data_IF_909147163368
#
_entry.id   IF_909147163368
#
_cell.length_a   1.000
_cell.length_b   1.000
_cell.length_c   1.000
_cell.angle_alpha   90.00
_cell.angle_beta   90.00
_cell.angle_gamma   90.00
#
_symmetry.space_group_name_H-M   'P 1'
#
loop_
_entity.id
_entity.type
_entity.pdbx_description
1 polymer ?
#
# COMPACT_ATOMS: atom_id res chain seq x y z
N UNK A 1 -17.06 1.48 -15.04
CA UNK A 1 -16.94 0.51 -13.34
C UNK A 1 -15.81 -0.72 -14.25
N UNK A 2 -15.81 -1.53 -14.91
CA UNK A 2 -15.07 -2.46 -15.33
C UNK A 2 -13.68 -2.07 -15.46
N UNK A 3 -13.16 -0.99 -16.18
CA UNK A 3 -12.55 -0.35 -16.76
C UNK A 3 -11.38 -0.40 -15.21
N UNK A 4 -12.42 0.67 -14.95
CA UNK A 4 -11.43 1.13 -13.60
C UNK A 4 -11.14 0.04 -12.15
N UNK A 5 -11.92 -1.16 -12.08
CA UNK A 5 -11.60 -2.13 -11.50
C UNK A 5 -10.05 -3.04 -12.30
N UNK A 6 -10.52 -2.77 -13.33
CA UNK A 6 -9.40 -3.91 -13.93
C UNK A 6 -7.66 -2.49 -14.04
N UNK A 7 -7.82 -0.95 -14.19
CA UNK A 7 -6.82 -0.73 -13.77
C UNK A 7 -6.16 -0.42 -12.44
N UNK A 8 -7.02 -0.57 -11.51
CA UNK A 8 -6.85 -0.29 -10.10
C UNK A 8 -6.36 -2.09 -9.88
N UNK A 9 -6.55 -3.24 -10.03
CA UNK A 9 -6.41 -4.34 -10.00
C UNK A 9 -4.76 -4.54 -10.52
N UNK A 10 -4.44 -4.05 -11.84
CA UNK A 10 -3.20 -4.33 -12.89
C UNK A 10 -2.24 -3.46 -11.61
N UNK A 11 -2.79 -2.19 -11.37
CA UNK A 11 -1.66 -0.91 -10.93
C UNK A 11 -1.34 -1.75 -9.86
N UNK A 12 -2.25 -2.01 -8.62
CA UNK A 12 -2.24 -2.20 -7.37
C UNK A 12 -1.12 -3.71 -7.33
N UNK A 13 -1.64 -4.23 -8.11
CA UNK A 13 -0.97 -6.01 -8.42
C UNK A 13 0.35 -5.79 -9.07
N UNK A 14 0.52 -4.87 -9.76
CA UNK A 14 2.31 -4.07 -10.35
C UNK A 14 2.88 -3.87 -8.79
N UNK A 15 2.54 -2.79 -8.86
CA UNK A 15 3.20 -1.82 -7.23
C UNK A 15 2.72 -2.99 -6.38
N UNK A 16 2.35 -3.95 -5.85
CA UNK A 16 2.79 -4.77 -4.76
C UNK A 16 3.71 -6.05 -5.04
N UNK A 17 4.07 -6.64 -6.60
CA UNK A 17 4.50 -7.81 -6.89
C UNK A 17 6.25 -7.34 -6.37
N UNK A 18 6.67 -8.56 -5.42
CA UNK A 18 7.78 -8.47 -5.18
C UNK A 18 8.20 -7.70 -4.09
N UNK A 19 7.21 -6.93 -3.38
CA UNK A 19 7.45 -6.62 -2.08
C UNK A 19 8.31 -6.69 -0.93
N UNK A 20 8.76 -5.78 0.15
CA UNK A 20 9.35 -6.88 1.59
C UNK A 20 8.14 -7.39 2.57
N UNK A 21 7.11 -7.03 2.29
CA UNK A 21 5.89 -7.20 3.20
C UNK A 21 5.49 -8.95 2.34
N UNK A 22 5.77 -9.45 1.14
CA UNK A 22 5.67 -10.57 0.34
C UNK A 22 6.40 -11.08 1.00
N UNK A 23 8.18 -11.33 1.12
CA UNK A 23 9.13 -11.73 1.63
C UNK A 23 9.10 -11.96 3.47
N UNK A 24 8.76 -10.88 4.21
CA UNK A 24 8.23 -11.45 5.20
C UNK A 24 7.43 -12.42 5.82
N UNK A 25 6.00 -12.40 5.05
CA UNK A 25 4.66 -13.07 4.84
C UNK A 25 5.83 -14.76 4.50
N UNK A 26 5.82 -14.98 3.24
CA UNK A 26 6.53 -15.67 3.15
C UNK A 26 7.63 -16.70 4.53
N UNK A 27 8.13 -15.59 4.25
CA UNK A 27 9.65 -16.09 5.29
C UNK A 27 8.64 -16.65 7.13
N UNK A 28 8.04 -15.84 7.69
CA UNK A 28 6.93 -16.01 8.87
C UNK A 28 5.90 -17.51 8.41
N UNK A 29 5.54 -17.88 7.01
CA UNK A 29 5.01 -18.79 6.98
C UNK A 29 5.84 -20.35 6.72
N UNK A 30 7.21 -20.03 6.54
CA UNK A 30 8.12 -21.14 6.25
C UNK A 30 8.72 -21.43 7.62
N UNK A 31 8.90 -20.15 9.13
CA UNK A 31 9.53 -20.66 10.22
C UNK A 31 8.23 -20.86 11.01
N UNK A 32 7.00 -20.79 11.01
CA UNK A 32 5.94 -21.21 12.04
C UNK A 32 5.36 -22.33 11.47
N UNK A 33 5.83 -22.86 10.05
CA UNK A 33 5.23 -24.29 9.55
C UNK A 33 3.25 -24.20 9.16
N UNK A 34 3.27 -23.18 9.27
CA UNK A 34 1.62 -22.91 9.26
C UNK A 34 1.28 -21.84 8.06
N UNK A 35 1.21 -22.48 6.53
CA UNK A 35 1.13 -21.92 5.58
C UNK A 35 -0.55 -21.21 5.77
N UNK A 36 -1.31 -22.05 6.02
CA UNK A 36 -2.63 -21.35 5.79
C UNK A 36 -3.25 -19.94 6.48
N UNK A 37 -2.99 -20.46 8.12
CA UNK A 37 -3.21 -18.94 8.73
C UNK A 37 -2.43 -18.00 7.95
N UNK A 38 -1.25 -18.15 8.21
CA UNK A 38 -0.06 -16.69 7.83
C UNK A 38 -0.92 -16.48 6.95
N UNK A 39 -1.48 -17.11 5.40
CA UNK A 39 -1.66 -16.75 4.10
C UNK A 39 -3.13 -15.84 4.55
N UNK A 40 -3.83 -16.66 5.23
CA UNK A 40 -5.06 -15.78 5.17
C UNK A 40 -4.89 -14.55 6.65
N UNK A 41 -3.90 -14.42 7.14
CA UNK A 41 -4.27 -13.00 8.12
C UNK A 41 -3.34 -12.48 7.31
N UNK A 42 -2.00 -12.59 6.06
CA UNK A 42 -1.56 -11.16 5.63
C UNK A 42 -2.31 -11.03 4.38
N UNK A 43 -3.39 -12.18 3.92
CA UNK A 43 -4.38 -11.56 2.47
C UNK A 43 -5.24 -10.17 3.46
N UNK A 44 -6.15 -10.78 4.90
CA UNK A 44 -7.24 -9.93 5.49
C UNK A 44 -6.59 -8.63 5.44
N UNK A 45 -5.56 -8.79 5.75
CA UNK A 45 -4.60 -7.49 6.36
C UNK A 45 -4.19 -6.59 4.95
N UNK A 46 -4.13 -7.36 3.97
CA UNK A 46 -3.53 -6.58 2.62
C UNK A 46 -4.73 -5.82 2.40
N UNK A 47 -6.22 -6.35 2.23
CA UNK A 47 -7.11 -6.25 1.88
C UNK A 47 -7.69 -4.84 2.91
N UNK A 48 -7.59 -5.54 4.20
CA UNK A 48 -8.19 -3.85 5.26
C UNK A 48 -7.41 -2.99 4.65
N UNK A 49 -5.95 -3.01 4.62
CA UNK A 49 -5.26 -1.52 4.29
C UNK A 49 -5.26 -1.35 2.85
N UNK A 50 -5.76 -1.91 2.19
CA UNK A 50 -6.13 -1.06 0.77
C UNK A 50 -7.85 -0.92 1.03
N UNK A 51 -8.61 -1.33 1.62
CA UNK A 51 -9.72 -1.01 2.04
C UNK A 51 -9.79 0.62 2.81
N UNK A 52 -9.10 0.77 3.92
CA UNK A 52 -9.12 1.68 4.82
C UNK A 52 -8.17 2.69 3.47
N UNK A 53 -7.04 2.61 3.10
CA UNK A 53 -6.32 3.76 2.30
C UNK A 53 -7.58 4.12 0.98
N UNK A 54 -8.47 3.26 0.22
CA UNK A 54 -9.37 3.60 -0.50
C UNK A 54 -10.78 4.70 0.43
N UNK A 55 -10.85 4.25 1.36
CA UNK A 55 -12.01 4.71 2.06
C UNK A 55 -11.00 6.44 2.68
N UNK A 56 -10.23 6.50 3.09
CA UNK A 56 -9.41 7.75 3.59
C UNK A 56 -9.35 8.32 2.26
N UNK A 57 -8.60 8.01 0.88
CA UNK A 57 -8.45 8.70 -0.40
C UNK A 57 -9.73 8.97 -0.77
N UNK A 58 -11.01 8.39 -0.61
CA UNK A 58 -12.09 9.07 -1.06
C UNK A 58 -12.69 10.40 -0.23
N UNK A 59 -12.46 10.22 1.04
CA UNK A 59 -12.97 11.36 2.04
C UNK A 59 -11.97 12.71 1.92
N UNK A 60 -10.59 12.11 1.71
CA UNK A 60 -9.74 13.38 1.46
C UNK A 60 -9.84 14.16 0.24
N UNK A 61 -10.51 13.27 -0.91
CA UNK A 61 -10.97 14.09 -1.91
C UNK A 61 -12.18 14.38 -2.38
N UNK A 62 -13.07 14.05 -1.16
CA UNK A 62 -13.98 15.36 -1.20
C UNK A 62 -14.25 16.41 -0.72
N UNK A 63 -13.15 16.32 0.69
CA UNK A 63 -12.88 17.76 1.35
C UNK A 63 -11.89 18.47 0.86
N UNK A 64 -10.98 17.82 -0.05
CA UNK A 64 -9.84 18.74 -0.28
C UNK A 64 -10.10 19.51 -1.86
N UNK A 65 -9.71 20.21 -1.93
CA UNK A 65 -9.07 20.56 -3.29
C UNK A 65 -8.01 19.82 -4.20
N UNK A 66 -8.11 19.60 -5.00
CA UNK A 66 -7.02 18.43 -5.74
C UNK A 66 -5.65 19.04 -6.08
N UNK A 67 -5.43 20.35 -6.24
CA UNK A 67 -4.20 21.03 -6.07
C UNK A 67 -3.30 20.97 -4.59
N UNK A 68 -4.10 20.83 -3.64
CA UNK A 68 -3.83 20.64 -2.11
C UNK A 68 -2.98 19.41 -2.00
N UNK A 69 -3.75 18.34 -2.25
CA UNK A 69 -3.47 16.78 -2.02
C UNK A 69 -2.29 16.95 -3.02
N UNK A 70 -2.09 17.20 -4.09
CA UNK A 70 -1.07 17.04 -5.13
C UNK A 70 0.49 17.70 -4.23
N UNK A 71 0.28 19.31 -4.09
CA UNK A 71 1.75 19.75 -3.58
C UNK A 71 1.87 18.76 -2.07
N UNK A 72 0.94 18.42 -1.10
CA UNK A 72 0.95 17.91 -0.21
C UNK A 72 1.54 16.42 -0.25
N UNK A 73 0.92 15.58 -1.15
CA UNK A 73 1.31 14.65 -1.61
C UNK A 73 3.07 14.13 -1.95
N UNK A 74 3.82 15.22 -3.30
CA UNK A 74 4.83 15.62 -3.20
C UNK A 74 5.76 16.08 -2.35
N UNK A 75 5.39 16.52 -1.12
CA UNK A 75 6.12 17.29 -0.23
C UNK A 75 6.83 16.33 0.62
N UNK A 76 5.56 15.28 0.93
CA UNK A 76 5.87 14.59 1.25
C UNK A 76 6.64 13.34 1.19
N UNK A 77 6.67 12.82 -0.34
CA UNK A 77 7.34 12.26 -0.78
C UNK A 77 8.85 12.40 -1.23
N UNK A 78 8.95 14.09 -1.47
CA UNK A 78 10.50 14.70 -1.21
C UNK A 78 10.88 14.32 0.13
N UNK A 79 10.28 14.93 0.75
CA UNK A 79 10.89 14.92 2.70
C UNK A 79 11.34 13.40 2.84
N UNK A 80 10.33 12.73 2.83
CA UNK A 80 10.81 10.95 2.63
C UNK A 80 11.88 10.14 1.98
N UNK A 81 12.48 10.81 0.76
CA UNK A 81 13.64 10.89 0.16
C UNK A 81 14.76 11.80 1.05
N UNK A 82 14.69 12.57 0.90
CA UNK A 82 15.35 13.66 1.83
C UNK A 82 16.05 12.48 2.61
N UNK A 83 15.14 12.30 3.65
CA UNK A 83 15.06 11.23 5.21
C UNK A 83 16.26 10.25 4.82
N UNK A 84 15.56 9.27 3.99
CA UNK A 84 16.04 7.81 3.66
C UNK A 84 17.31 8.53 2.96
N UNK A 85 17.61 9.57 2.11
CA UNK A 85 18.50 9.72 1.52
C UNK A 85 19.90 10.53 2.85
N UNK A 86 19.60 10.69 3.84
CA UNK A 86 20.61 11.15 5.04
C UNK A 86 21.04 9.75 5.64
N UNK A 87 20.09 8.90 5.76
CA UNK A 87 20.14 7.96 6.54
C UNK A 87 19.28 8.36 8.29
N UNK A 88 18.38 9.19 8.15
CA UNK A 88 17.70 8.76 9.46
C UNK A 88 16.81 7.96 9.34
N UNK A 89 16.15 7.37 8.18
CA UNK A 89 15.44 6.08 7.83
C UNK A 89 16.05 5.47 7.18
#
# INVERSE_FOLDING_TARGET
MMQAFLTALITVFLAELGDKTQLATLALAAREGRFWPVFAGAALALVLAAALGAAAGKFLGEALPLRLMRIVSGGIFILLGLLIFWGKI
#
